data_IF_312174494983
#
_entry.id   IF_312174494983
#
_cell.length_a   1.000
_cell.length_b   1.000
_cell.length_c   1.000
_cell.angle_alpha   90.00
_cell.angle_beta   90.00
_cell.angle_gamma   90.00
#
_symmetry.space_group_name_H-M   'P 1'
#
loop_
_entity.id
_entity.type
_entity.pdbx_description
1 polymer ?
#
# COMPACT_ATOMS: atom_id res chain seq x y z
N UNK A 1 -3.30 6.91 13.50
CA UNK A 1 -3.39 6.06 12.46
C UNK A 1 -2.10 6.17 12.30
N UNK A 2 -1.00 5.06 12.24
CA UNK A 2 0.55 5.22 12.00
C UNK A 2 0.56 4.91 10.19
N UNK A 3 1.41 5.69 9.45
CA UNK A 3 1.94 5.89 8.17
C UNK A 3 3.51 5.87 8.01
N UNK A 4 4.12 5.97 6.71
CA UNK A 4 4.99 6.04 6.06
C UNK A 4 5.75 7.67 7.11
N UNK A 5 4.95 8.49 7.01
CA UNK A 5 5.59 9.92 7.15
C UNK A 5 5.78 9.58 8.69
N UNK A 6 5.52 8.72 9.60
CA UNK A 6 5.79 8.42 11.26
C UNK A 6 7.00 7.76 11.32
N UNK A 7 7.02 6.69 10.36
CA UNK A 7 8.11 6.03 10.28
C UNK A 7 9.17 6.42 9.92
N UNK A 8 9.33 7.47 9.13
CA UNK A 8 10.64 8.23 8.85
C UNK A 8 11.19 9.27 9.73
N UNK A 9 10.46 9.78 10.74
CA UNK A 9 10.52 10.47 11.81
C UNK A 9 10.75 9.63 12.96
N UNK A 10 10.86 7.99 13.04
CA UNK A 10 11.84 7.77 13.72
C UNK A 10 10.37 7.34 14.89
N UNK A 11 9.20 7.78 14.72
CA UNK A 11 8.13 8.02 16.10
C UNK A 11 7.37 6.33 15.90
N UNK A 12 8.20 5.71 14.61
CA UNK A 12 7.36 4.62 14.93
C UNK A 12 8.06 3.55 14.03
N UNK A 13 8.01 1.85 14.50
CA UNK A 13 8.48 1.21 13.60
C UNK A 13 7.37 0.48 12.70
N UNK A 14 7.94 -0.25 11.28
CA UNK A 14 6.65 -1.18 10.54
C UNK A 14 6.18 -1.55 10.98
N UNK A 15 6.15 -2.72 11.78
CA UNK A 15 5.19 -3.59 12.15
C UNK A 15 4.14 -2.85 12.80
N UNK A 16 4.09 -1.53 13.18
CA UNK A 16 2.99 -0.80 14.12
C UNK A 16 2.53 0.26 13.44
N UNK A 17 2.12 -0.63 11.88
CA UNK A 17 1.29 0.32 11.10
C UNK A 17 0.49 -0.17 10.36
N UNK A 18 -0.85 -0.28 11.42
CA UNK A 18 -1.77 -1.27 11.21
C UNK A 18 -2.81 -0.87 10.19
N UNK A 19 -3.10 0.26 9.42
CA UNK A 19 -3.53 0.63 8.00
C UNK A 19 -2.72 0.35 6.49
N UNK A 20 -3.34 -0.34 5.90
CA UNK A 20 -2.84 -1.00 4.31
C UNK A 20 -4.02 -0.54 4.18
N UNK A 21 -3.82 0.21 2.24
CA UNK A 21 -4.72 -0.09 1.49
C UNK A 21 -4.32 -1.32 0.67
N UNK A 22 -5.49 -1.97 0.70
CA UNK A 22 -5.93 -3.54 -0.48
C UNK A 22 -6.15 -3.35 -1.42
N UNK A 23 -5.09 -3.84 -2.27
CA UNK A 23 -5.37 -3.45 -4.03
C UNK A 23 -5.11 -4.58 -4.94
N UNK A 24 -5.41 -4.77 -5.91
CA UNK A 24 -5.46 -5.63 -6.93
C UNK A 24 -4.01 -5.37 -8.07
N UNK A 25 -3.40 -6.17 -8.70
CA UNK A 25 -2.46 -6.01 -9.16
C UNK A 25 -3.12 -6.42 -11.04
N UNK A 26 -3.24 -5.81 -11.50
CA UNK A 26 -4.46 -5.67 -12.94
C UNK A 26 -3.28 -5.59 -14.01
N UNK A 27 -1.95 -5.61 -13.91
CA UNK A 27 -1.05 -5.60 -15.14
C UNK A 27 0.71 -5.38 -14.66
N UNK A 28 1.31 -6.67 -15.31
CA UNK A 28 3.04 -6.94 -15.07
C UNK A 28 3.53 -6.49 -16.61
N UNK A 29 4.65 -5.77 -16.23
CA UNK A 29 5.67 -5.91 -17.02
C UNK A 29 6.73 -5.96 -16.74
N UNK A 30 7.08 -6.90 -17.58
CA UNK A 30 9.08 -7.96 -17.15
C UNK A 30 9.69 -6.67 -17.49
N UNK A 31 10.94 -6.63 -17.04
CA UNK A 31 12.16 -5.43 -17.28
C UNK A 31 11.25 -4.13 -17.33
N UNK A 32 10.41 -3.66 -17.17
CA UNK A 32 10.32 -2.16 -17.64
C UNK A 32 10.44 -0.92 -16.79
N UNK A 33 10.69 -1.44 -15.58
CA UNK A 33 11.38 -0.50 -14.73
C UNK A 33 13.14 -0.08 -14.75
N UNK A 34 13.55 0.71 -14.39
CA UNK A 34 14.66 1.30 -13.99
C UNK A 34 15.71 0.47 -14.19
N UNK A 35 16.75 0.05 -14.29
CA UNK A 35 17.77 -1.18 -14.44
C UNK A 35 16.93 -2.76 -14.61
N UNK A 36 15.99 -2.54 -15.34
CA UNK A 36 15.48 -4.11 -15.66
C UNK A 36 14.34 -4.38 -14.73
N UNK A 37 14.45 -3.77 -14.11
CA UNK A 37 13.55 -4.16 -12.79
C UNK A 37 12.01 -4.49 -13.41
N UNK A 38 11.14 -5.09 -12.59
CA UNK A 38 9.64 -5.04 -13.33
C UNK A 38 9.22 -4.23 -12.78
N UNK A 39 8.10 -3.65 -13.23
CA UNK A 39 6.69 -2.84 -13.09
C UNK A 39 5.79 -3.64 -13.07
N UNK A 40 4.31 -3.23 -12.11
CA UNK A 40 3.29 -3.41 -12.13
C UNK A 40 1.95 -2.45 -11.88
N UNK A 41 0.93 -2.43 -12.36
CA UNK A 41 -0.27 -1.82 -12.54
C UNK A 41 -1.26 -2.22 -11.30
N UNK A 42 -1.49 -1.52 -10.21
CA UNK A 42 -2.54 -1.94 -9.47
C UNK A 42 -3.89 -1.13 -9.43
N UNK A 43 -5.12 -1.30 -8.73
CA UNK A 43 -6.40 -0.41 -8.93
C UNK A 43 -5.91 0.60 -7.69
N UNK A 44 -4.70 0.75 -7.09
CA UNK A 44 -5.05 1.66 -6.41
C UNK A 44 -4.37 3.37 -6.71
N UNK A 45 -4.96 4.18 -7.20
CA UNK A 45 -4.52 5.42 -7.42
C UNK A 45 -4.24 6.71 -6.89
N UNK A 46 -4.37 7.53 -6.91
CA UNK A 46 -4.68 8.95 -5.66
C UNK A 46 -6.15 9.07 -5.09
N UNK A 47 -7.28 8.67 -6.00
CA UNK A 47 -8.16 8.49 -5.20
C UNK A 47 -8.51 8.00 -3.71
N UNK A 48 -7.42 6.32 -3.66
CA UNK A 48 -7.45 5.67 -3.32
C UNK A 48 -6.31 5.53 -1.45
N UNK A 49 -4.81 6.28 -2.36
CA UNK A 49 -3.56 6.45 -1.96
C UNK A 49 -3.42 7.73 -1.32
N UNK A 50 -4.13 8.92 -1.54
CA UNK A 50 -3.66 10.06 -1.63
C UNK A 50 -2.67 10.19 -2.53
N UNK A 51 -2.24 12.05 -2.95
CA UNK A 51 -0.84 12.23 -3.66
C UNK A 51 0.17 12.61 -2.31
N UNK A 52 -0.01 12.39 -0.79
CA UNK A 52 1.00 12.79 -0.11
C UNK A 52 2.30 12.29 -0.47
N UNK A 53 3.32 13.04 -0.47
CA UNK A 53 4.69 12.43 -0.75
C UNK A 53 5.09 12.73 0.62
N UNK A 54 6.55 11.98 1.03
CA UNK A 54 7.15 11.97 2.12
C UNK A 54 9.09 11.91 1.60
N UNK A 55 9.99 12.39 2.64
CA UNK A 55 11.60 12.06 2.52
C UNK A 55 11.67 10.59 1.71
N UNK A 56 10.70 9.48 1.46
CA UNK A 56 10.97 8.25 0.86
C UNK A 56 10.34 8.17 -0.73
N UNK A 57 11.14 8.45 -1.52
CA UNK A 57 10.30 8.41 -2.81
C UNK A 57 9.11 7.42 -3.22
N UNK A 58 8.39 7.78 -3.61
CA UNK A 58 6.97 7.35 -4.08
C UNK A 58 5.81 7.87 -3.08
N UNK A 59 4.78 6.86 -3.01
CA UNK A 59 3.12 7.47 -2.73
C UNK A 59 2.81 6.20 -2.00
N UNK A 60 3.49 4.79 -1.47
CA UNK A 60 3.60 4.00 -0.60
C UNK A 60 4.33 2.90 -0.98
N UNK A 61 4.65 2.02 0.25
CA UNK A 61 5.55 0.76 -0.02
C UNK A 61 4.16 -0.15 0.32
N UNK A 62 4.62 -1.29 -0.92
CA UNK A 62 4.26 -3.16 -0.62
C UNK A 62 4.82 -3.74 0.50
N UNK A 63 3.49 -3.90 1.30
CA UNK A 63 3.77 -4.72 2.61
C UNK A 63 5.12 -6.04 2.35
N UNK A 64 6.29 -6.09 3.08
CA UNK A 64 6.60 -7.12 2.71
C UNK A 64 8.11 -6.49 1.92
N UNK A 65 8.23 -4.94 1.48
CA UNK A 65 9.64 -4.36 1.16
C UNK A 65 10.18 -4.44 -0.28
N UNK A 66 9.46 -5.40 -0.72
CA UNK A 66 9.89 -5.93 -2.71
C UNK A 66 9.49 -4.91 -3.47
N UNK A 67 8.17 -4.27 -3.12
CA UNK A 67 7.86 -3.19 -4.31
C UNK A 67 7.32 -2.28 -3.62
N UNK A 68 7.59 -0.89 -4.19
CA UNK A 68 7.27 0.42 -3.89
C UNK A 68 5.74 0.97 -4.67
N UNK A 69 4.97 1.87 -4.55
CA UNK A 69 4.39 2.85 -5.58
C UNK A 69 4.53 3.97 -5.61
N UNK A 70 5.82 3.55 -6.95
CA UNK A 70 5.96 4.84 -7.66
C UNK A 70 5.69 6.30 -8.13
N UNK A 71 4.42 5.84 -8.73
CA UNK A 71 3.61 7.11 -9.34
C UNK A 71 1.82 6.29 -9.29
N UNK A 72 0.99 7.59 -9.58
CA UNK A 72 -0.08 7.42 -9.42
C UNK A 72 -0.94 8.17 -9.97
N UNK A 73 -1.64 7.81 -10.79
CA UNK A 73 -3.14 8.37 -11.95
C UNK A 73 -4.05 8.50 -10.90
N UNK A 74 -5.28 9.07 -11.35
CA UNK A 74 -6.79 9.02 -10.68
C UNK A 74 -6.73 7.82 -10.04
N UNK A 75 -7.07 6.66 -10.72
CA UNK A 75 -7.34 5.59 -10.31
C UNK A 75 -6.51 4.46 -10.27
N UNK A 76 -5.32 4.51 -10.73
CA UNK A 76 -4.21 3.50 -11.26
C UNK A 76 -3.45 3.91 -10.51
N UNK A 77 -2.11 2.71 -10.14
CA UNK A 77 -0.89 2.86 -8.90
C UNK A 77 0.04 1.95 -10.00
N UNK A 78 1.28 2.54 -10.19
CA UNK A 78 2.95 2.01 -10.82
C UNK A 78 3.24 1.51 -9.52
N UNK A 79 3.55 0.32 -9.51
CA UNK A 79 4.38 -0.44 -8.27
C UNK A 79 5.66 -0.72 -9.56
N UNK A 80 6.73 -0.15 -8.58
CA UNK A 80 7.94 -0.57 -9.31
C UNK A 80 8.84 -1.41 -7.86
N UNK A 81 9.12 -2.61 -8.77
CA UNK A 81 9.92 -3.59 -7.66
C UNK A 81 11.71 -2.76 -7.42
N UNK A 82 11.85 -3.59 -6.22
CA UNK A 82 13.28 -2.69 -5.64
C UNK A 82 14.18 -3.53 -6.15
N UNK A 83 15.31 -2.80 -6.74
CA UNK A 83 16.68 -3.24 -7.12
C UNK A 83 16.90 -4.15 -6.66
N UNK A 84 17.29 -5.14 -7.06
CA UNK A 84 18.46 -6.71 -5.77
C UNK A 84 17.34 -7.42 -5.47
N UNK A 85 16.02 -7.16 -5.34
CA UNK A 85 15.01 -7.77 -4.64
C UNK A 85 14.66 -9.31 -5.43
N UNK A 86 15.40 -10.82 -5.43
CA UNK A 86 14.79 -11.41 -5.63
C UNK A 86 13.37 -12.08 -5.11
N UNK A 87 12.67 -11.43 -4.19
CA UNK A 87 11.46 -12.08 -3.57
C UNK A 87 10.72 -11.18 -3.58
N UNK A 88 9.29 -11.86 -3.87
CA UNK A 88 7.82 -11.28 -3.96
C UNK A 88 7.69 -11.15 -5.27
N UNK A 89 7.52 -12.04 -6.06
CA UNK A 89 6.99 -11.91 -7.54
C UNK A 89 5.53 -11.68 -7.01
N UNK A 90 4.81 -10.70 -8.00
CA UNK A 90 3.63 -10.63 -7.98
C UNK A 90 3.05 -10.90 -9.45
N UNK A 91 1.60 -11.18 -9.28
CA UNK A 91 0.79 -11.77 -10.77
C UNK A 91 -0.47 -10.81 -10.88
N UNK A 92 -0.16 -10.86 -11.97
CA UNK A 92 -2.13 -9.89 -12.36
C UNK A 92 -3.41 -10.88 -11.43
N UNK A 93 -4.54 -10.14 -10.84
CA UNK A 93 -5.08 -10.86 -9.80
C UNK A 93 -4.68 -10.89 -8.49
N UNK A 94 -3.70 -10.85 -7.81
CA UNK A 94 -2.84 -10.49 -6.67
C UNK A 94 -3.24 -9.50 -5.66
N UNK A 95 -3.67 -9.86 -4.35
CA UNK A 95 -3.84 -8.46 -3.61
C UNK A 95 -2.60 -8.17 -2.96
N UNK A 96 -2.52 -6.83 -3.12
CA UNK A 96 -1.25 -6.41 -2.72
C UNK A 96 -1.63 -5.27 -1.05
N UNK A 97 -0.88 -5.79 0.07
CA UNK A 97 -1.12 -4.26 0.42
C UNK A 97 -0.31 -3.04 0.23
N UNK A 98 -0.86 -2.27 0.52
CA UNK A 98 -0.06 -0.81 0.58
C UNK A 98 -0.01 0.08 1.56
N UNK A 99 0.90 0.51 2.30
CA UNK A 99 1.25 1.22 3.49
C UNK A 99 1.34 3.00 2.75
N UNK A 100 0.70 3.36 2.80
CA UNK A 100 0.57 4.90 2.52
C UNK A 100 1.70 5.97 2.79
N UNK A 101 1.92 7.32 2.40
CA UNK A 101 2.62 8.20 2.94
C UNK A 101 2.07 9.18 3.94
N UNK A 102 0.43 9.37 3.84
CA UNK A 102 -0.44 9.63 4.82
C UNK A 102 -1.74 9.09 5.36
N UNK A 103 -1.67 8.00 6.34
CA UNK A 103 -2.94 7.53 6.94
C UNK A 103 -4.30 8.39 7.22
N UNK A 104 -4.41 9.63 7.47
CA UNK A 104 -4.98 10.06 7.77
C UNK A 104 -5.94 10.82 6.34
N UNK A 105 -5.67 11.34 5.32
CA UNK A 105 -5.96 11.52 3.98
C UNK A 105 -6.39 9.93 3.48
N UNK A 106 -5.65 8.81 3.72
CA UNK A 106 -6.09 7.81 2.88
C UNK A 106 -7.43 7.15 3.66
N UNK A 107 -7.48 7.44 4.75
CA UNK A 107 -8.61 7.14 5.86
C UNK A 107 -9.82 7.68 5.65
N UNK A 108 -9.53 9.26 4.70
CA UNK A 108 -10.95 10.04 4.84
C UNK A 108 -11.33 9.38 3.13
N UNK A 109 -10.52 8.72 2.48
CA UNK A 109 -10.81 8.57 0.71
C UNK A 109 -12.23 7.62 1.22
N UNK A 110 -11.64 6.23 1.96
CA UNK A 110 -12.77 5.35 2.21
C UNK A 110 -14.03 5.56 2.92
N UNK A 111 -14.72 5.03 2.42
CA UNK A 111 -16.32 5.22 2.71
C UNK A 111 -16.10 3.98 4.25
N UNK A 112 -15.44 2.69 4.46
CA UNK A 112 -15.61 2.02 5.42
C UNK A 112 -13.94 1.40 5.46
N UNK A 113 -13.50 0.42 6.67
CA UNK A 113 -12.45 -0.11 6.85
C UNK A 113 -12.60 -1.60 7.40
N UNK A 114 -12.18 -2.58 6.85
CA UNK A 114 -12.10 -4.05 7.07
C UNK A 114 -11.32 -4.31 8.30
N UNK A 115 -11.66 -4.91 9.16
CA UNK A 115 -10.89 -5.21 10.57
C UNK A 115 -10.43 -6.39 10.33
N UNK A 116 -9.03 -6.49 10.49
CA UNK A 116 -8.39 -7.95 10.74
C UNK A 116 -7.78 -8.02 12.28
N UNK A 117 -8.05 -9.40 12.25
CA UNK A 117 -6.80 -9.28 13.84
C UNK A 117 -5.39 -10.46 13.21
N UNK A 118 -4.33 -10.20 13.22
CA UNK A 118 -3.12 -10.51 12.88
C UNK A 118 -2.59 -11.71 13.94
N UNK A 119 -3.34 -11.57 15.34
CA UNK A 119 -3.40 -12.71 16.17
C UNK A 119 -3.76 -14.06 15.57
N UNK A 120 -4.93 -13.85 15.03
CA UNK A 120 -5.44 -15.04 14.56
C UNK A 120 -4.62 -16.25 13.80
N UNK A 121 -3.33 -16.49 13.86
CA UNK A 121 -2.46 -17.05 13.19
C UNK A 121 -3.37 -17.33 11.85
N UNK A 122 -4.00 -18.55 11.45
CA UNK A 122 -4.17 -19.05 10.05
C UNK A 122 -5.04 -18.17 9.49
N UNK A 123 -6.17 -17.48 10.35
CA UNK A 123 -7.08 -16.46 9.86
C UNK A 123 -6.60 -15.25 9.93
N UNK A 124 -5.77 -14.81 9.71
CA UNK A 124 -4.99 -13.56 10.39
C UNK A 124 -5.75 -12.37 9.27
N UNK A 125 -6.04 -12.95 7.68
CA UNK A 125 -6.72 -12.17 6.74
C UNK A 125 -8.35 -12.12 6.93
N UNK A 126 -8.38 -12.90 7.33
CA UNK A 126 -10.09 -13.15 7.99
C UNK A 126 -10.84 -11.43 8.83
N UNK A 127 -12.12 -11.37 7.78
CA UNK A 127 -12.78 -9.83 8.34
C UNK A 127 -13.48 -10.40 9.18
N UNK A 128 -13.03 -9.65 10.58
CA UNK A 128 -13.30 -9.42 12.15
C UNK A 128 -15.05 -8.18 12.07
N UNK A 129 -14.46 -7.31 11.41
CA UNK A 129 -15.29 -6.55 11.71
C UNK A 129 -15.34 -5.64 10.68
N UNK A 130 -16.20 -4.26 10.60
CA UNK A 130 -15.84 -3.74 9.34
C UNK A 130 -16.24 -1.76 10.28
N UNK A 131 -15.17 -1.25 10.20
CA UNK A 131 -15.65 0.10 10.96
C UNK A 131 -16.41 1.36 9.74
N UNK A 132 -17.41 1.95 10.09
CA UNK A 132 -17.49 3.24 9.05
C UNK A 132 -17.49 4.01 9.85
N UNK A 133 -16.26 5.69 9.07
CA UNK A 133 -15.94 6.27 10.28
C UNK A 133 -16.73 7.61 9.80
N UNK A 134 -16.97 8.05 11.07
CA UNK A 134 -18.07 9.64 10.81
C UNK A 134 -17.36 10.77 9.86
N UNK A 135 -17.85 10.76 8.58
CA UNK A 135 -17.79 11.70 7.76
C UNK A 135 -18.60 13.37 7.97
N UNK A 136 -17.63 13.96 7.54
CA UNK A 136 -17.77 15.46 7.41
C UNK A 136 -17.62 16.26 8.81
N UNK A 137 -18.23 17.46 8.85
CA UNK A 137 -17.58 18.53 9.70
C UNK A 137 -18.70 19.02 10.35
#
# INVERSE_FOLDING_TARGET
MLDLQQIHTNLVDSPRVAQKVLATVISYYSGRGVDGTDEALCDAGGIAMSKDTGPIQGYGWVNGGAWSLKSVSQEHGILAQAAGSNSGLIKIGDKVEIIGQHACMIAAAHPWYYIVDSGMAEDADRVVDVWVPCKGW
#
